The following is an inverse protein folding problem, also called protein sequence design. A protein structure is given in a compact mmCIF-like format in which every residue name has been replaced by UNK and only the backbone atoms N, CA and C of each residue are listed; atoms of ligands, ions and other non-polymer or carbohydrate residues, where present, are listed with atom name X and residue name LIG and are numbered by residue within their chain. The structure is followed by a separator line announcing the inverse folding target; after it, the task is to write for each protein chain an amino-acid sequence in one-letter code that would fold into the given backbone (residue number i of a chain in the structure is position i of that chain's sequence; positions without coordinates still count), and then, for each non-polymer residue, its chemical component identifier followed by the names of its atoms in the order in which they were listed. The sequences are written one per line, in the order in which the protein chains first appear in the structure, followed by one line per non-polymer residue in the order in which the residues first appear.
data_IF_858218486102
#
_entry.id   IF_858218486102
#
_cell.length_a   1.000
_cell.length_b   1.000
_cell.length_c   1.000
_cell.angle_alpha   90.00
_cell.angle_beta   90.00
_cell.angle_gamma   90.00
#
_symmetry.space_group_name_H-M   'P 1'
#
loop_
_entity.id
_entity.type
_entity.pdbx_description
1 polymer ?
#
# COMPACT_ATOMS: atom_id res chain seq x y z
N UNK A 1 80.50 -26.08 6.28
CA UNK A 1 78.96 -26.73 4.66
C UNK A 1 77.41 -26.53 5.97
N UNK A 2 77.90 -25.80 7.42
CA UNK A 2 76.44 -25.32 7.90
C UNK A 2 76.19 -24.38 7.93
N UNK A 3 77.44 -23.20 7.71
CA UNK A 3 76.95 -21.84 7.78
C UNK A 3 76.14 -21.20 6.79
N UNK A 4 75.75 -21.80 6.03
CA UNK A 4 75.49 -21.22 4.85
C UNK A 4 73.83 -21.58 4.99
N UNK A 5 73.62 -22.54 5.70
CA UNK A 5 72.13 -23.31 5.42
C UNK A 5 71.13 -22.18 6.74
N UNK A 6 71.96 -21.62 7.63
CA UNK A 6 71.02 -20.22 8.49
C UNK A 6 71.03 -19.34 8.18
N UNK A 7 71.83 -18.74 6.92
CA UNK A 7 71.52 -17.60 6.00
C UNK A 7 69.95 -17.59 5.78
N UNK A 8 69.97 -18.61 4.32
CA UNK A 8 69.38 -19.19 3.32
C UNK A 8 67.38 -19.14 4.55
N UNK A 9 67.44 -19.61 5.57
CA UNK A 9 66.38 -19.72 6.42
C UNK A 9 66.14 -18.85 7.31
N UNK A 10 66.76 -17.69 7.71
CA UNK A 10 66.51 -16.50 7.88
C UNK A 10 66.01 -15.41 6.80
N UNK A 11 66.34 -15.41 5.95
CA UNK A 11 65.82 -14.35 4.95
C UNK A 11 63.92 -15.00 4.61
N UNK A 12 64.56 -16.42 4.72
CA UNK A 12 62.84 -16.95 4.08
C UNK A 12 61.75 -16.76 5.40
N UNK A 13 62.20 -16.90 6.62
CA UNK A 13 61.66 -16.35 7.94
C UNK A 13 61.08 -14.57 7.65
N UNK A 14 62.16 -13.85 7.37
CA UNK A 14 61.99 -12.26 6.70
C UNK A 14 61.40 -11.90 5.79
N UNK A 15 61.21 -13.11 5.12
CA UNK A 15 60.33 -12.68 3.87
C UNK A 15 58.68 -12.93 3.94
N UNK A 16 58.40 -14.32 4.91
CA UNK A 16 57.15 -14.37 5.54
C UNK A 16 56.39 -13.51 6.27
N UNK A 17 57.12 -12.90 7.19
CA UNK A 17 57.28 -11.49 8.07
C UNK A 17 56.57 -10.59 7.77
N UNK A 18 57.60 -9.92 6.36
CA UNK A 18 57.26 -9.15 5.57
C UNK A 18 56.12 -9.22 4.93
N UNK A 19 55.47 -10.12 4.38
CA UNK A 19 54.31 -10.27 3.34
C UNK A 19 52.64 -10.99 4.67
N UNK A 20 53.21 -11.16 5.70
CA UNK A 20 52.07 -11.03 6.57
C UNK A 20 52.44 -9.79 7.10
N UNK A 21 52.72 -8.75 7.36
CA UNK A 21 52.75 -7.79 7.37
C UNK A 21 51.99 -6.88 6.67
N UNK A 22 52.39 -6.71 5.32
CA UNK A 22 51.49 -6.34 4.49
C UNK A 22 50.17 -6.85 4.45
N UNK A 23 49.66 -7.79 4.32
CA UNK A 23 48.64 -8.56 3.97
C UNK A 23 48.01 -7.88 5.60
N UNK A 24 48.37 -7.81 6.68
CA UNK A 24 47.80 -7.36 7.88
C UNK A 24 47.24 -6.18 7.59
N UNK A 25 48.30 -5.16 7.52
CA UNK A 25 48.21 -3.76 6.81
C UNK A 25 46.42 -3.70 5.59
N UNK A 26 46.77 -4.49 4.66
CA UNK A 26 45.62 -3.94 3.35
C UNK A 26 44.44 -4.67 4.16
N UNK A 27 44.34 -5.40 4.82
CA UNK A 27 43.19 -5.71 5.76
C UNK A 27 43.06 -5.29 6.50
N UNK A 28 43.80 -4.40 7.76
CA UNK A 28 43.03 -3.44 8.18
C UNK A 28 42.82 -1.74 7.58
N UNK A 29 43.35 -1.74 6.51
CA UNK A 29 43.13 -0.55 5.22
C UNK A 29 41.39 -0.87 4.65
N UNK A 30 41.11 -2.22 4.44
CA UNK A 30 39.90 -3.16 4.00
C UNK A 30 38.53 -2.87 4.61
N UNK A 31 39.23 -2.93 6.24
CA UNK A 31 38.27 -2.92 7.20
C UNK A 31 37.89 -1.76 7.44
N UNK A 32 39.01 -0.78 7.50
CA UNK A 32 38.70 0.52 7.69
C UNK A 32 37.43 1.41 6.96
N UNK A 33 38.03 1.38 5.43
CA UNK A 33 37.05 1.32 4.91
C UNK A 33 35.60 1.06 4.60
N UNK A 34 35.61 -0.67 4.73
CA UNK A 34 34.30 -0.82 5.08
C UNK A 34 33.73 -0.08 6.09
N UNK A 35 34.25 -0.04 7.06
CA UNK A 35 33.54 0.88 8.30
C UNK A 35 33.23 2.34 8.28
N UNK A 36 34.25 2.87 7.19
CA UNK A 36 33.27 4.31 6.70
C UNK A 36 32.38 3.67 5.93
N UNK A 37 32.15 3.14 4.79
CA UNK A 37 31.01 2.97 3.87
C UNK A 37 29.79 2.67 4.71
N UNK A 38 30.12 1.77 5.77
CA UNK A 38 28.92 1.63 6.98
C UNK A 38 28.38 2.69 7.91
N UNK A 39 29.36 3.74 8.08
CA UNK A 39 28.71 4.71 8.81
C UNK A 39 28.39 5.99 7.59
N UNK A 40 28.72 5.78 6.62
CA UNK A 40 28.48 6.88 5.56
C UNK A 40 26.85 6.38 4.84
N UNK A 41 26.49 5.28 5.29
CA UNK A 41 24.89 5.12 5.05
C UNK A 41 24.00 5.65 6.02
N UNK A 42 23.44 6.73 5.18
CA UNK A 42 22.50 7.49 5.16
C UNK A 42 21.16 6.78 6.23
N UNK A 43 20.63 7.12 7.25
CA UNK A 43 19.52 6.07 7.59
C UNK A 43 18.38 6.69 7.41
N UNK A 44 18.16 6.30 6.27
CA UNK A 44 16.44 6.20 5.97
C UNK A 44 15.37 5.83 7.20
N UNK A 45 14.71 7.01 8.17
CA UNK A 45 14.01 6.99 8.99
C UNK A 45 12.62 6.87 8.22
N UNK A 46 12.28 5.44 7.88
CA UNK A 46 10.65 5.28 7.56
C UNK A 46 9.63 5.75 8.35
N UNK A 47 8.99 6.95 8.76
CA UNK A 47 8.25 7.89 9.45
C UNK A 47 6.91 6.37 9.61
N UNK A 48 6.69 5.82 9.99
CA UNK A 48 5.01 5.32 10.13
C UNK A 48 4.18 6.79 10.56
N UNK A 49 3.02 6.36 10.31
CA UNK A 49 1.97 7.24 11.02
C UNK A 49 1.85 6.47 11.98
N UNK A 50 1.35 7.23 12.99
CA UNK A 50 0.79 6.92 14.56
C UNK A 50 -0.44 5.38 14.04
N UNK A 51 0.13 4.51 14.38
CA UNK A 51 -0.95 2.89 14.33
C UNK A 51 -1.65 3.04 15.58
N UNK A 52 -2.34 2.28 15.46
CA UNK A 52 -3.34 2.13 16.79
C UNK A 52 -2.97 0.39 17.29
N UNK A 53 -2.78 -0.06 16.22
CA UNK A 53 -2.28 -2.10 16.17
C UNK A 53 -0.95 -1.94 14.96
N UNK A 54 -0.38 -2.88 15.30
CA UNK A 54 0.73 -3.08 14.56
C UNK A 54 0.35 -3.57 13.00
N UNK A 55 0.08 -3.30 11.91
CA UNK A 55 0.12 -3.79 10.69
C UNK A 55 1.17 -4.91 10.03
N UNK A 56 0.57 -5.81 10.09
CA UNK A 56 1.19 -6.87 9.04
C UNK A 56 1.25 -7.12 7.45
N UNK A 57 1.99 -7.48 6.64
CA UNK A 57 1.84 -8.03 5.66
C UNK A 57 2.48 -9.13 5.39
N UNK A 58 2.07 -10.26 5.24
CA UNK A 58 3.21 -11.85 5.09
C UNK A 58 3.18 -12.37 3.80
N UNK A 59 3.44 -12.94 3.32
CA UNK A 59 3.22 -14.45 2.16
C UNK A 59 2.14 -15.17 2.64
N UNK A 60 1.70 -14.85 4.00
CA UNK A 60 0.26 -15.92 3.92
C UNK A 60 -1.06 -15.04 4.41
N UNK A 61 -0.88 -13.64 3.82
CA UNK A 61 -1.75 -13.35 3.61
C UNK A 61 -1.48 -11.48 4.43
N UNK A 62 -3.06 -10.98 4.54
CA UNK A 62 -2.57 -9.35 4.84
C UNK A 62 -3.51 -9.19 6.11
N UNK A 63 -3.04 -8.43 7.03
CA UNK A 63 -3.71 -8.41 8.58
C UNK A 63 -5.22 -7.51 8.59
N UNK A 64 -6.36 -7.63 9.67
CA UNK A 64 -7.50 -7.18 9.33
C UNK A 64 -7.15 -6.05 9.71
N UNK A 65 -6.28 -5.18 10.45
CA UNK A 65 -6.16 -3.89 10.62
C UNK A 65 -5.34 -3.06 9.51
N UNK A 66 -4.37 -3.60 8.51
CA UNK A 66 -4.56 -3.23 7.28
C UNK A 66 -4.90 -2.88 6.65
N UNK A 67 -6.15 -4.17 6.27
CA UNK A 67 -7.30 -4.18 4.71
C UNK A 67 -8.03 -3.34 5.46
N UNK A 68 -8.53 -3.37 7.26
CA UNK A 68 -9.15 -1.71 7.35
C UNK A 68 -8.42 -0.07 7.47
N UNK A 69 -6.81 -0.27 7.53
CA UNK A 69 -6.47 0.69 6.92
C UNK A 69 -6.84 1.08 5.89
N UNK A 70 -6.40 0.30 4.90
CA UNK A 70 -6.18 0.79 3.47
C UNK A 70 -7.87 1.35 2.97
N UNK A 71 -8.83 -0.03 3.22
CA UNK A 71 -10.27 0.76 2.54
C UNK A 71 -10.76 1.75 3.24
N UNK A 72 -10.38 2.12 4.66
CA UNK A 72 -10.82 3.22 5.22
C UNK A 72 -10.23 4.48 4.27
N UNK A 73 -8.51 4.61 3.28
CA UNK A 73 -8.32 5.59 2.54
C UNK A 73 -8.85 5.60 1.49
N UNK A 74 -9.24 4.29 1.19
CA UNK A 74 -9.78 4.06 -0.71
C UNK A 74 -11.31 4.73 -0.23
N UNK A 75 -11.97 4.52 0.63
CA UNK A 75 -13.42 4.70 0.42
C UNK A 75 -13.26 6.31 0.61
N UNK A 76 -12.73 7.38 1.25
CA UNK A 76 -12.78 8.51 0.90
C UNK A 76 -11.87 9.07 -0.38
N UNK A 77 -10.98 8.35 -1.05
CA UNK A 77 -10.32 8.60 -2.38
C UNK A 77 -11.61 8.70 -3.38
N UNK A 78 -12.58 7.14 -3.46
CA UNK A 78 -13.32 6.98 -4.32
C UNK A 78 -14.47 7.86 -4.01
N UNK A 79 -15.07 7.80 -3.15
CA UNK A 79 -16.24 8.35 -3.17
C UNK A 79 -16.30 10.05 -3.10
N UNK A 80 -15.58 10.79 -2.38
CA UNK A 80 -15.29 12.26 -2.23
C UNK A 80 -15.33 12.63 -3.70
N UNK A 81 -15.99 13.30 -4.17
CA UNK A 81 -15.50 13.53 -5.38
C UNK A 81 -16.55 15.43 -5.61
N UNK A 82 -15.47 16.10 -6.13
CA UNK A 82 -16.25 17.69 -6.82
C UNK A 82 -15.95 17.52 -8.26
N UNK A 83 -16.64 18.84 -8.68
CA UNK A 83 -15.87 19.01 -9.62
C UNK A 83 -15.10 19.63 -10.19
N UNK A 84 -14.35 19.78 -8.97
CA UNK A 84 -12.57 20.56 -9.10
C UNK A 84 -11.90 19.49 -9.03
N UNK A 85 -11.82 18.31 -8.49
CA UNK A 85 -10.98 17.14 -7.90
C UNK A 85 -11.25 15.71 -9.27
N UNK A 86 -12.50 16.21 -10.00
CA UNK A 86 -12.15 14.76 -11.01
C UNK A 86 -11.17 14.14 -11.47
N UNK A 87 -10.37 14.89 -11.96
CA UNK A 87 -9.02 15.28 -12.53
C UNK A 87 -8.13 13.84 -11.62
N UNK A 88 -7.78 14.67 -10.81
CA UNK A 88 -6.92 13.58 -9.93
C UNK A 88 -7.57 12.78 -9.26
N UNK A 89 -9.16 12.67 -8.79
CA UNK A 89 -9.79 11.39 -8.57
C UNK A 89 -9.38 10.07 -9.27
N UNK A 90 -9.60 10.31 -10.64
CA UNK A 90 -9.73 9.26 -11.73
C UNK A 90 -8.23 8.90 -11.65
N UNK A 91 -7.20 9.75 -11.75
CA UNK A 91 -5.55 9.00 -11.81
C UNK A 91 -5.39 8.48 -10.22
N UNK A 92 -6.12 8.95 -9.55
CA UNK A 92 -5.43 8.13 -7.94
C UNK A 92 -6.39 6.71 -8.17
N UNK A 93 -7.70 6.92 -8.37
CA UNK A 93 -8.29 5.60 -8.10
C UNK A 93 -7.62 4.50 -9.14
N UNK A 94 -6.84 4.99 -10.67
CA UNK A 94 -6.43 3.89 -11.30
C UNK A 94 -4.79 4.01 -10.83
N UNK A 95 -4.42 4.76 -10.07
CA UNK A 95 -2.73 4.49 -9.43
C UNK A 95 -3.53 3.21 -8.17
N UNK A 96 -4.39 2.62 -7.60
CA UNK A 96 -4.47 1.81 -6.82
C UNK A 96 -5.16 0.16 -7.13
N UNK A 97 -5.54 0.63 -8.53
CA UNK A 97 -6.52 -0.05 -9.22
C UNK A 97 -5.02 -1.65 -9.99
N UNK A 98 -5.49 -2.76 -9.81
CA UNK A 98 -5.30 -3.93 -10.15
C UNK A 98 -4.41 -3.59 -11.95
N UNK A 99 -3.35 -4.14 -12.36
CA UNK A 99 -3.24 -3.52 -13.74
C UNK A 99 -4.35 -5.15 -14.53
N UNK A 100 -4.49 -5.66 -13.84
CA UNK A 100 -5.67 -6.69 -14.83
C UNK A 100 -7.18 -5.82 -15.29
N UNK A 101 -7.25 -5.03 -13.72
CA UNK A 101 -8.97 -4.28 -14.56
C UNK A 101 -8.80 -3.16 -14.44
N UNK A 102 -7.57 -2.77 -14.51
CA UNK A 102 -7.69 -1.28 -14.58
C UNK A 102 -8.19 -0.48 -16.05
N UNK A 103 -8.17 -1.39 -16.68
CA UNK A 103 -9.24 -0.67 -18.46
C UNK A 103 -10.44 -0.87 -17.92
N UNK A 104 -11.07 -1.38 -17.59
CA UNK A 104 -12.24 -2.08 -17.23
C UNK A 104 -12.60 -0.36 -16.24
N UNK A 105 -12.20 -0.66 -15.17
CA UNK A 105 -11.95 0.41 -13.79
C UNK A 105 -12.23 2.24 -15.07
N UNK A 106 -10.99 2.18 -15.62
CA UNK A 106 -11.06 3.51 -16.22
C UNK A 106 -12.39 3.92 -17.53
N UNK A 107 -12.67 2.43 -17.52
CA UNK A 107 -13.82 2.90 -18.37
C UNK A 107 -15.45 3.41 -17.42
N UNK A 108 -15.50 2.93 -16.71
CA UNK A 108 -16.39 2.99 -15.87
C UNK A 108 -15.89 4.31 -15.01
N UNK A 109 -14.89 4.72 -14.62
CA UNK A 109 -14.67 6.22 -14.05
C UNK A 109 -15.07 7.29 -15.33
N UNK A 110 -14.38 6.96 -16.60
CA UNK A 110 -14.37 7.64 -17.74
C UNK A 110 -16.01 8.34 -18.10
N UNK A 111 -16.55 7.35 -17.57
CA UNK A 111 -18.48 7.33 -17.81
C UNK A 111 -18.88 8.05 -16.41
N UNK A 112 -18.29 8.16 -15.67
CA UNK A 112 -18.48 9.04 -14.70
C UNK A 112 -18.10 10.89 -14.18
N UNK A 113 -16.69 10.70 -15.07
CA UNK A 113 -15.93 11.86 -14.98
C UNK A 113 -16.76 12.99 -16.09
N UNK A 114 -17.14 11.93 -17.64
CA UNK A 114 -18.36 12.46 -18.72
C UNK A 114 -19.49 13.02 -17.86
N UNK A 115 -20.18 12.36 -17.00
CA UNK A 115 -21.45 12.54 -16.62
C UNK A 115 -21.76 13.74 -15.87
N UNK A 116 -20.13 13.78 -14.78
CA UNK A 116 -19.97 14.66 -13.85
C UNK A 116 -19.36 16.04 -14.31
N UNK A 117 -18.81 16.47 -15.26
CA UNK A 117 -18.01 17.60 -15.85
C UNK A 117 -18.88 18.39 -16.35
N UNK A 118 -19.11 19.85 -15.81
CA UNK A 118 -20.34 20.79 -16.13
C UNK A 118 -21.17 20.58 -15.41
N UNK A 119 -21.25 19.39 -14.34
CA UNK A 119 -22.39 19.91 -13.35
C UNK A 119 -21.51 20.28 -12.05
N UNK A 120 -22.54 20.95 -11.49
CA UNK A 120 -22.13 21.64 -9.94
C UNK A 120 -22.55 20.02 -8.98
N UNK A 121 -22.63 19.08 -8.90
CA UNK A 121 -22.81 18.10 -8.17
C UNK A 121 -21.86 17.58 -7.70
N UNK A 122 -21.44 17.58 -5.83
CA UNK A 122 -20.14 17.25 -5.74
C UNK A 122 -20.94 16.51 -4.16
N UNK A 123 -20.10 14.99 -3.97
CA UNK A 123 -20.57 14.18 -3.08
C UNK A 123 -19.27 14.25 -2.16
N UNK A 124 -20.03 13.86 -0.82
CA UNK A 124 -18.84 13.14 0.13
C UNK A 124 -19.53 12.01 0.85
N UNK A 125 -18.66 10.92 1.71
CA UNK A 125 -19.46 9.56 2.33
C UNK A 125 -18.80 9.92 3.82
N UNK A 126 -19.63 9.57 4.56
CA UNK A 126 -19.52 9.17 6.17
C UNK A 126 -19.58 7.99 6.46
N UNK A 127 -18.24 7.67 7.01
CA UNK A 127 -18.54 6.37 7.24
C UNK A 127 -18.76 5.91 8.68
N UNK A 128 -19.72 4.72 8.66
CA UNK A 128 -20.30 4.35 9.91
C UNK A 128 -20.10 3.09 10.25
N UNK A 129 -19.61 2.20 9.63
CA UNK A 129 -19.43 0.53 10.08
C UNK A 129 -18.62 0.06 8.76
N UNK A 130 -17.54 -0.53 8.89
CA UNK A 130 -16.51 -1.64 7.98
C UNK A 130 -17.09 -3.37 8.71
N UNK A 131 -16.90 -3.92 7.47
CA UNK A 131 -17.00 -5.39 7.64
C UNK A 131 -15.77 -5.75 6.73
N UNK A 132 -14.97 -6.50 7.13
CA UNK A 132 -13.38 -6.91 6.77
C UNK A 132 -13.67 -8.21 6.97
N UNK A 133 -13.59 -8.77 5.66
CA UNK A 133 -13.14 -10.49 4.94
C UNK A 133 -11.60 -10.50 4.71
N UNK A 134 -10.90 -11.05 5.58
CA UNK A 134 -9.32 -11.30 5.21
C UNK A 134 -9.12 -12.40 4.28
N UNK A 135 -10.20 -13.26 4.35
CA UNK A 135 -9.91 -14.42 3.48
C UNK A 135 -10.22 -14.80 2.03
N UNK A 136 -11.68 -13.72 2.05
CA UNK A 136 -11.86 -13.14 0.15
C UNK A 136 -11.31 -12.43 -0.22
N UNK A 137 -10.10 -11.31 0.93
CA UNK A 137 -9.62 -9.38 0.44
C UNK A 137 -10.79 -8.68 -0.11
N UNK A 138 -12.05 -8.63 1.43
CA UNK A 138 -13.32 -8.28 1.06
C UNK A 138 -13.75 -7.09 1.50
N UNK A 139 -13.88 -5.57 1.45
CA UNK A 139 -14.17 -4.86 2.39
C UNK A 139 -15.42 -4.39 2.52
N UNK A 140 -16.61 -4.20 3.25
CA UNK A 140 -17.57 -3.21 2.91
C UNK A 140 -17.53 -2.49 3.44
N UNK A 141 -18.17 -1.04 3.77
CA UNK A 141 -18.15 0.05 4.04
C UNK A 141 -19.60 0.21 4.14
N UNK A 142 -20.31 0.74 4.94
CA UNK A 142 -21.73 1.40 5.40
C UNK A 142 -21.62 2.62 6.23
N UNK A 143 -22.17 3.57 5.57
CA UNK A 143 -21.83 5.03 6.29
C UNK A 143 -23.60 5.89 4.78
N UNK A 144 -23.28 7.30 5.16
CA UNK A 144 -24.15 7.84 4.51
C UNK A 144 -23.55 8.78 3.51
N UNK A 145 -23.93 8.67 1.79
CA UNK A 145 -23.75 9.45 0.69
C UNK A 145 -24.23 10.63 0.66
N UNK A 146 -23.42 11.96 1.01
CA UNK A 146 -24.22 13.02 0.74
C UNK A 146 -24.13 13.04 -0.64
N UNK A 147 -25.08 13.73 -1.42
CA UNK A 147 -24.81 14.61 -2.44
C UNK A 147 -25.21 16.38 -2.71
N UNK A 148 -24.59 16.79 -2.96
CA UNK A 148 -24.89 18.48 -2.78
C UNK A 148 -24.26 19.14 -4.60
N UNK A 149 -25.54 19.84 -4.57
CA UNK A 149 -25.28 20.79 -6.04
C UNK A 149 -25.53 21.97 -5.61
N UNK A 150 -24.71 22.57 -6.34
CA UNK A 150 -24.62 23.80 -5.84
C UNK A 150 -24.28 24.24 -4.34
N UNK A 151 -25.20 24.78 -3.57
CA UNK A 151 -24.84 25.31 -2.22
C UNK A 151 -25.93 24.06 -1.35
N UNK A 152 -26.72 23.66 -2.60
CA UNK A 152 -27.52 22.93 -1.45
C UNK A 152 -27.36 21.29 -1.42
N UNK A 153 -27.45 20.99 -0.07
CA UNK A 153 -27.79 19.27 -0.09
C UNK A 153 -29.29 18.54 -0.78
N UNK A 154 -28.88 17.92 -1.60
CA UNK A 154 -29.90 17.31 -2.01
C UNK A 154 -30.31 15.76 -1.60
N UNK A 155 -29.37 15.24 -0.99
CA UNK A 155 -29.86 13.89 -0.80
C UNK A 155 -28.77 13.52 0.51
N UNK A 156 -29.02 12.80 1.16
CA UNK A 156 -28.51 11.75 2.22
C UNK A 156 -28.90 10.31 2.35
N UNK A 157 -27.72 9.38 1.67
CA UNK A 157 -28.67 7.89 2.17
C UNK A 157 -27.24 7.04 2.93
N UNK A 158 -28.14 6.54 3.04
CA UNK A 158 -27.47 5.24 3.85
C UNK A 158 -27.00 3.94 2.64
N UNK A 159 -26.03 3.74 2.44
CA UNK A 159 -25.45 3.08 1.33
C UNK A 159 -24.54 2.16 1.80
N UNK A 160 -24.26 0.79 1.09
CA UNK A 160 -23.19 -0.37 1.33
C UNK A 160 -22.63 -0.24 0.51
N UNK A 161 -21.04 -0.28 0.30
CA UNK A 161 -19.71 -0.19 -0.70
C UNK A 161 -19.39 -1.22 -0.34
N UNK A 162 -18.95 -2.14 -1.46
CA UNK A 162 -17.75 -3.60 -1.48
C UNK A 162 -16.78 -2.90 -2.07
N UNK A 163 -15.65 -3.13 -1.39
CA UNK A 163 -14.20 -3.28 -2.42
C UNK A 163 -13.94 -4.51 -1.82
N UNK A 164 -13.25 -5.02 -3.51
CA UNK A 164 -12.88 -6.04 -3.81
C UNK A 164 -11.41 -6.29 -4.15
N UNK A 165 -10.38 -6.83 -3.04
CA UNK A 165 -8.96 -6.55 -3.43
C UNK A 165 -8.41 -7.66 -3.89
N UNK A 166 -7.25 -7.90 -4.33
CA UNK A 166 -6.01 -8.71 -5.26
C UNK A 166 -4.70 -8.59 -4.55
N UNK A 167 -3.97 -9.54 -3.61
CA UNK A 167 -3.17 -9.71 -3.08
C UNK A 167 -2.23 -10.38 -3.86
N UNK A 168 -0.95 -9.65 -4.32
CA UNK A 168 0.28 -9.74 -5.35
C UNK A 168 1.39 -9.79 -5.09
N UNK A 169 2.59 -9.74 -5.09
CA UNK A 169 3.62 -9.58 -5.17
C UNK A 169 3.74 -8.48 -4.15
N UNK A 170 3.18 -9.40 -2.80
CA UNK A 170 3.55 -8.42 -1.65
C UNK A 170 2.65 -7.15 -1.40
N UNK A 171 1.89 -7.19 -2.42
CA UNK A 171 1.05 -5.49 -3.24
C UNK A 171 -0.38 -5.80 -2.96
N UNK A 172 -1.53 -5.06 -2.28
CA UNK A 172 -2.89 -4.89 -2.12
C UNK A 172 -2.84 -4.23 -3.28
N UNK A 173 -3.91 -4.93 -3.90
CA UNK A 173 -4.49 -3.77 -5.49
C UNK A 173 -6.24 -4.07 -5.34
N UNK A 174 -6.84 -2.79 -6.27
CA UNK A 174 -8.15 -2.48 -5.77
C UNK A 174 -8.17 -3.41 -7.44
N UNK A 175 -9.12 -4.14 -7.24
CA UNK A 175 -9.85 -5.05 -8.50
C UNK A 175 -10.97 -4.07 -8.62
N UNK A 176 -11.92 -3.16 -7.93
CA UNK A 176 -13.07 -3.06 -8.17
C UNK A 176 -13.73 -2.61 -6.94
N UNK A 177 -14.71 -1.69 -7.20
CA UNK A 177 -15.24 -1.17 -6.63
C UNK A 177 -16.79 -0.67 -5.95
N UNK A 178 -18.08 -1.20 -5.75
CA UNK A 178 -19.24 -0.45 -6.08
C UNK A 178 -20.09 -0.61 -4.64
N UNK A 179 -21.42 0.07 -5.38
CA UNK A 179 -22.64 -0.13 -4.18
C UNK A 179 -23.27 -1.54 -4.09
N UNK A 180 -23.34 -2.22 -3.04
CA UNK A 180 -24.19 -2.88 -2.52
C UNK A 180 -25.94 -3.04 -2.74
N UNK A 181 -26.03 -4.04 -3.33
CA UNK A 181 -27.60 -3.34 -4.17
C UNK A 181 -28.15 -4.29 -2.72
N UNK A 182 -28.33 -3.33 -1.51
CA UNK A 182 -29.54 -4.02 -0.36
C UNK A 182 -30.88 -4.72 -1.22
N UNK A 183 -30.94 -6.37 -0.92
CA UNK A 183 -32.20 -6.50 -1.03
C UNK A 183 -33.70 -5.81 -1.03
N UNK A 184 -34.37 -5.90 -1.70
CA UNK A 184 -35.96 -5.11 -1.22
C UNK A 184 -36.09 -5.79 -0.16
N UNK A 185 -37.24 -5.28 0.70
CA UNK A 185 -37.94 -5.80 1.92
C UNK A 185 -38.29 -7.86 1.41
N UNK A 186 -38.22 -8.19 2.43
CA UNK A 186 -38.60 -9.62 2.77
C UNK A 186 -40.18 -9.07 2.59
N UNK A 187 -41.04 -9.54 1.61
CA UNK A 187 -42.42 -9.52 1.33
C UNK A 187 -42.88 -9.81 2.90
N UNK A 188 -43.89 -8.99 3.20
CA UNK A 188 -44.45 -9.50 4.59
C UNK A 188 -45.77 -9.35 3.60
N UNK A 189 -46.46 -10.66 3.05
CA UNK A 189 -47.68 -10.94 2.45
C UNK A 189 -47.35 -12.67 2.17
N UNK A 190 -48.92 -13.09 3.24
CA UNK A 190 -49.18 -14.52 2.73
C UNK A 190 -49.24 -15.20 3.86
N UNK A 191 -49.62 -15.61 5.30
CA UNK A 191 -51.56 -15.41 5.07
C UNK A 191 -51.88 -15.53 6.35
N UNK A 192 -52.57 -15.24 6.75
CA UNK A 192 -53.98 -14.96 7.27
C UNK A 192 -54.97 -15.24 5.65
N UNK A 193 -55.36 -17.01 5.77
CA UNK A 193 -56.70 -17.22 5.73
C UNK A 193 -57.28 -18.27 5.60
#
# INVERSE_FOLDING_TARGET
MELSYSHTNSQRILRQRNILAVAAAALGVLTLLLFTVSLSRDREVVLQPVLRSPLTISSAGVSREYLEMITRDTVVLTLDRSPQNLEYWMNAVLDIASPRTQGKIKADLLKIVNEQRGSSISQFFTIQKMEIDTKNLRSEVTGELHTIVGNKVISSENRTFRYDWEYSGLSLKLVGFGMVKTGAAKDQQGSDQ
#
